data_IF_837140350235
#
_entry.id   IF_837140350235
#
_cell.length_a   1.000
_cell.length_b   1.000
_cell.length_c   1.000
_cell.angle_alpha   90.00
_cell.angle_beta   90.00
_cell.angle_gamma   90.00
#
_symmetry.space_group_name_H-M   'P 1'
#
loop_
_entity.id
_entity.type
_entity.pdbx_description
1 polymer ?
#
# COMPACT_ATOMS: atom_id res chain seq x y z
N UNK A 1 7.88 -6.71 -10.47
CA UNK A 1 8.17 -5.64 -10.24
C UNK A 1 7.17 -4.26 -9.94
N UNK A 2 5.77 -4.27 -10.46
CA UNK A 2 4.88 -3.85 -9.71
C UNK A 2 4.54 -3.75 -8.87
N UNK A 3 4.48 -4.72 -8.39
CA UNK A 3 4.12 -4.49 -6.43
C UNK A 3 5.47 -3.75 -5.49
N UNK A 4 6.34 -3.38 -6.06
CA UNK A 4 7.48 -2.56 -5.68
C UNK A 4 7.38 -1.25 -5.62
N UNK A 5 6.53 -1.31 -7.09
CA UNK A 5 6.08 0.11 -7.64
C UNK A 5 4.69 0.83 -7.08
N UNK A 6 4.14 -0.35 -6.52
CA UNK A 6 2.98 0.29 -5.63
C UNK A 6 3.01 0.43 -4.53
N UNK A 7 4.29 -0.09 -4.11
CA UNK A 7 4.82 -0.20 -1.97
C UNK A 7 5.17 1.53 -2.80
N UNK A 8 5.76 1.71 -3.24
CA UNK A 8 6.84 2.90 -3.61
C UNK A 8 5.74 4.19 -3.51
N UNK A 9 4.73 4.16 -3.97
CA UNK A 9 3.42 5.23 -4.34
C UNK A 9 2.92 5.26 -3.15
N UNK A 10 2.65 4.20 -2.37
CA UNK A 10 2.09 4.33 -0.80
C UNK A 10 2.93 4.97 -0.19
N UNK A 11 4.61 4.51 0.24
CA UNK A 11 5.34 5.32 1.05
C UNK A 11 5.13 6.86 0.60
N UNK A 12 5.40 6.97 -0.68
CA UNK A 12 5.33 8.53 -0.82
C UNK A 12 4.04 9.39 -0.95
N UNK A 13 2.78 8.70 -1.03
CA UNK A 13 1.44 8.96 -0.32
C UNK A 13 1.31 9.22 0.88
N UNK A 14 1.79 8.02 1.68
CA UNK A 14 1.45 8.14 3.03
C UNK A 14 2.10 9.54 3.41
N UNK A 15 3.72 9.44 3.49
CA UNK A 15 4.79 10.70 3.60
C UNK A 15 4.02 12.33 3.06
N UNK A 16 3.67 12.86 2.20
CA UNK A 16 2.63 13.44 1.90
C UNK A 16 1.40 13.99 2.96
N UNK A 17 0.45 12.50 3.42
CA UNK A 17 -0.48 12.83 4.13
C UNK A 17 -0.08 13.31 5.71
N UNK A 18 1.29 12.72 5.88
CA UNK A 18 1.71 13.25 7.33
C UNK A 18 2.37 14.70 7.22
N UNK A 19 2.88 15.12 6.41
CA UNK A 19 2.99 16.40 6.15
C UNK A 19 1.96 17.06 5.78
N UNK A 20 0.49 16.56 5.02
CA UNK A 20 -0.34 17.80 5.71
C UNK A 20 -0.94 17.86 6.82
N UNK A 21 -0.82 16.77 7.57
CA UNK A 21 -1.06 16.34 8.93
C UNK A 21 -0.64 17.29 9.93
N UNK A 22 0.65 17.41 9.27
CA UNK A 22 1.91 18.16 10.41
C UNK A 22 1.29 19.61 10.22
N UNK A 23 1.17 20.18 8.80
CA UNK A 23 0.74 21.75 8.40
C UNK A 23 -0.66 21.90 8.76
N UNK A 24 -1.51 20.98 9.17
CA UNK A 24 -2.61 21.71 9.41
C UNK A 24 -2.76 21.53 10.89
N UNK A 25 -1.47 20.80 11.54
CA UNK A 25 -1.38 21.11 13.17
C UNK A 25 -1.04 23.21 13.14
N UNK A 26 -0.03 23.25 11.99
CA UNK A 26 0.30 24.66 12.37
C UNK A 26 -0.62 25.45 12.13
N UNK A 27 -1.79 25.32 11.60
CA UNK A 27 -3.05 26.06 11.35
C UNK A 27 -2.65 26.54 9.66
N UNK A 28 -1.84 26.03 8.81
CA UNK A 28 -1.30 26.52 7.59
C UNK A 28 -1.57 25.46 6.66
N UNK A 29 -2.53 24.95 6.26
CA UNK A 29 -3.29 23.58 5.85
C UNK A 29 -2.63 23.81 4.33
N UNK A 30 -2.07 23.26 3.83
CA UNK A 30 -1.50 22.66 2.84
C UNK A 30 -1.76 22.18 2.11
N UNK A 31 -3.69 22.15 1.79
CA UNK A 31 -4.22 21.16 0.90
C UNK A 31 -3.86 20.30 -0.64
N UNK A 32 -2.51 21.36 -0.65
CA UNK A 32 -1.97 20.49 -2.33
C UNK A 32 -1.42 19.42 -1.54
N UNK A 33 -1.09 19.32 -0.64
CA UNK A 33 -0.10 18.00 -0.05
C UNK A 33 -1.16 16.55 0.13
N UNK A 34 -2.32 16.92 0.55
CA UNK A 34 -3.39 16.33 0.48
C UNK A 34 -4.01 15.85 -1.06
N UNK A 35 -4.68 16.67 -1.50
CA UNK A 35 -5.10 16.60 -2.89
C UNK A 35 -3.88 15.42 -3.99
N UNK A 36 -3.01 15.86 -3.76
CA UNK A 36 -1.42 14.92 -4.22
C UNK A 36 -1.38 13.66 -3.31
N UNK A 37 -1.02 13.64 -2.23
CA UNK A 37 -0.50 12.45 -1.31
C UNK A 37 -2.08 11.27 -1.20
N UNK A 38 -3.27 11.66 -1.23
CA UNK A 38 -4.08 10.82 -1.29
C UNK A 38 -4.66 10.10 -2.59
N UNK A 39 -4.66 10.32 -3.46
CA UNK A 39 -4.72 9.37 -5.30
C UNK A 39 -3.84 8.78 -5.18
N UNK A 40 -2.09 9.62 -5.03
CA UNK A 40 -1.15 8.87 -4.64
C UNK A 40 -0.93 7.44 -4.08
N UNK A 41 -1.48 7.57 -2.73
CA UNK A 41 -2.00 6.62 -2.04
C UNK A 41 -2.75 5.32 -1.64
N UNK A 42 -3.88 5.95 -2.54
CA UNK A 42 -5.27 4.90 -3.39
C UNK A 42 -4.30 4.05 -4.23
N UNK A 43 -3.60 4.73 -5.28
CA UNK A 43 -3.11 4.03 -6.57
C UNK A 43 -1.96 3.04 -5.93
N UNK A 44 -1.07 3.47 -5.24
CA UNK A 44 0.12 2.53 -4.64
C UNK A 44 -0.92 0.79 -3.82
N UNK A 45 -2.06 1.70 -3.10
CA UNK A 45 -2.87 0.38 -2.53
C UNK A 45 -3.01 -0.76 -3.62
N UNK A 46 -3.79 0.09 -4.46
CA UNK A 46 -4.56 -0.61 -5.46
C UNK A 46 -3.72 -1.70 -6.29
N UNK A 47 -2.47 -0.91 -6.76
CA UNK A 47 -1.06 -1.59 -7.55
C UNK A 47 -0.44 -2.77 -6.40
N UNK A 48 -0.68 -2.60 -4.97
CA UNK A 48 -0.28 -3.52 -4.41
C UNK A 48 -0.59 -4.50 -4.07
N UNK A 49 -2.39 -4.73 -4.17
CA UNK A 49 -3.18 -5.54 -4.02
C UNK A 49 -3.38 -6.32 -5.48
N UNK A 50 -3.70 -5.10 -6.30
CA UNK A 50 -3.73 -6.04 -7.61
C UNK A 50 -2.33 -6.66 -8.55
N UNK A 51 -1.21 -6.30 -7.92
CA UNK A 51 -0.03 -7.12 -8.13
C UNK A 51 0.70 -8.27 -6.90
N UNK A 52 -0.02 -7.99 -5.94
CA UNK A 52 0.35 -9.02 -4.60
C UNK A 52 0.50 -10.39 -4.87
N UNK A 53 2.27 -10.50 -5.29
CA UNK A 53 2.12 -12.12 -5.62
C UNK A 53 1.47 -13.60 -4.75
N UNK A 54 1.15 -14.07 -5.84
CA UNK A 54 0.39 -15.13 -5.11
C UNK A 54 1.05 -15.72 -3.86
N UNK A 55 0.88 -16.18 -2.65
CA UNK A 55 1.22 -16.96 -1.45
C UNK A 55 1.59 -18.40 -2.37
N UNK A 56 3.25 -18.12 -1.93
CA UNK A 56 3.77 -19.46 -2.49
C UNK A 56 3.58 -20.94 -1.58
N UNK A 57 2.76 -21.84 -2.44
CA UNK A 57 2.40 -23.06 -1.63
C UNK A 57 3.24 -23.37 -0.31
N UNK A 58 3.33 -23.42 0.93
CA UNK A 58 4.62 -23.60 1.74
C UNK A 58 3.67 -25.51 1.47
N UNK A 59 4.77 -26.20 1.38
CA UNK A 59 4.64 -27.23 1.00
C UNK A 59 4.44 -28.16 2.37
N UNK A 60 4.61 -27.34 3.72
CA UNK A 60 4.49 -27.49 4.98
C UNK A 60 3.08 -28.05 5.43
N UNK A 61 2.39 -28.31 4.58
CA UNK A 61 1.05 -28.71 4.80
C UNK A 61 0.48 -29.54 3.61
N UNK A 62 1.29 -29.81 2.66
CA UNK A 62 1.36 -30.57 1.52
C UNK A 62 0.26 -32.11 1.84
N UNK A 63 0.84 -32.78 3.05
CA UNK A 63 0.73 -34.48 4.19
C UNK A 63 -0.97 -34.29 4.09
N UNK A 64 -1.09 -32.93 4.89
CA UNK A 64 -2.77 -33.01 5.49
C UNK A 64 -3.74 -32.57 4.14
N UNK A 65 -3.48 -32.17 3.36
CA UNK A 65 -4.04 -31.84 2.14
C UNK A 65 -4.78 -33.35 1.82
N UNK A 66 -3.79 -33.90 1.45
CA UNK A 66 -4.56 -35.50 0.89
C UNK A 66 -5.44 -36.23 1.57
N UNK A 67 -5.42 -35.96 3.21
CA UNK A 67 -6.12 -36.90 4.30
C UNK A 67 -7.98 -36.63 4.63
N UNK A 68 -8.28 -35.21 2.88
CA UNK A 68 -9.42 -34.96 3.37
C UNK A 68 -10.35 -35.67 1.82
N UNK A 69 -9.75 -37.00 1.57
CA UNK A 69 -10.74 -37.77 0.51
C UNK A 69 -11.13 -38.95 0.89
#
# INVERSE_FOLDING_TARGET
>A
MAYRLGRFFTIIGVVLLALFFASDATGTPLYRLFFIGAPLTAIGIYMMRRFAPKPTPSGRFSWLKNRKK
#
